data_IF_369260975827
#
_entry.id   IF_369260975827
#
_cell.length_a   1.000
_cell.length_b   1.000
_cell.length_c   1.000
_cell.angle_alpha   90.00
_cell.angle_beta   90.00
_cell.angle_gamma   90.00
#
_symmetry.space_group_name_H-M   'P 1'
#
loop_
_entity.id
_entity.type
_entity.pdbx_description
1 polymer ?
#
# COMPACT_ATOMS: atom_id res chain seq x y z
N UNK A 1 45.24 -4.45 -5.52
CA UNK A 1 44.14 -4.07 -5.93
C UNK A 1 44.16 -2.79 -6.78
N UNK A 2 43.76 -2.91 -8.32
CA UNK A 2 43.98 -1.90 -8.64
C UNK A 2 42.20 -0.37 -8.85
N UNK A 3 42.36 0.06 -8.67
CA UNK A 3 41.27 0.75 -8.72
C UNK A 3 40.73 1.44 -9.99
N UNK A 4 40.85 0.48 -11.32
CA UNK A 4 40.70 0.52 -12.28
C UNK A 4 39.53 -0.76 -12.86
N UNK A 5 39.51 -1.84 -11.78
CA UNK A 5 38.71 -3.10 -11.88
C UNK A 5 37.01 -2.84 -11.64
N UNK A 6 36.61 -1.69 -10.79
CA UNK A 6 35.34 -1.34 -10.96
C UNK A 6 34.80 -0.46 -12.21
N UNK A 7 35.73 0.22 -13.04
CA UNK A 7 35.12 0.67 -14.18
C UNK A 7 34.76 -0.57 -15.33
N UNK A 8 35.19 -1.71 -15.37
CA UNK A 8 34.54 -2.66 -16.42
C UNK A 8 33.59 -3.35 -15.66
N UNK A 9 32.98 -3.23 -14.64
CA UNK A 9 32.50 -4.18 -14.01
C UNK A 9 30.67 -3.02 -14.39
N UNK A 10 30.61 -1.95 -14.48
CA UNK A 10 29.08 -1.25 -15.01
C UNK A 10 28.52 -1.77 -15.86
N UNK A 11 29.57 -1.53 -17.09
CA UNK A 11 29.11 -2.19 -18.27
C UNK A 11 28.54 -3.72 -18.72
N UNK A 12 29.46 -4.48 -18.12
CA UNK A 12 29.16 -6.00 -17.78
C UNK A 12 28.35 -5.90 -17.43
N UNK A 13 27.94 -5.50 -16.13
CA UNK A 13 26.39 -5.42 -15.25
C UNK A 13 25.55 -4.74 -16.15
N UNK A 14 25.49 -3.75 -16.97
CA UNK A 14 24.70 -3.49 -17.98
C UNK A 14 24.20 -4.26 -18.71
N UNK A 15 25.25 -5.04 -19.63
CA UNK A 15 24.59 -6.03 -21.04
C UNK A 15 24.50 -7.21 -20.03
N UNK A 16 25.00 -7.75 -18.75
CA UNK A 16 23.99 -9.15 -18.12
C UNK A 16 22.45 -8.74 -17.42
N UNK A 17 22.22 -7.50 -17.17
CA UNK A 17 20.84 -6.54 -17.11
C UNK A 17 20.15 -6.69 -18.41
N UNK A 18 20.74 -6.31 -18.99
CA UNK A 18 19.77 -6.39 -20.54
C UNK A 18 19.74 -7.90 -21.34
N UNK A 19 20.48 -9.02 -20.80
CA UNK A 19 20.22 -10.08 -21.52
C UNK A 19 19.49 -11.08 -20.00
N UNK A 20 19.24 -10.61 -19.11
CA UNK A 20 18.30 -10.81 -18.12
C UNK A 20 18.69 -12.09 -16.49
N UNK A 21 20.50 -11.86 -16.98
CA UNK A 21 21.39 -12.82 -16.53
C UNK A 21 21.54 -11.75 -15.01
N UNK A 22 20.96 -11.96 -14.25
CA UNK A 22 21.62 -11.48 -12.48
C UNK A 22 21.97 -12.00 -11.97
N UNK A 23 23.64 -12.01 -11.78
CA UNK A 23 24.67 -12.64 -10.93
C UNK A 23 24.67 -11.84 -9.44
N UNK A 24 23.78 -12.47 -8.58
CA UNK A 24 23.12 -13.10 -7.51
C UNK A 24 24.94 -12.18 -6.53
N UNK A 25 25.14 -11.81 -5.91
CA UNK A 25 26.41 -12.00 -4.97
C UNK A 25 26.15 -12.86 -3.95
N UNK A 26 27.11 -13.68 -3.25
CA UNK A 26 27.36 -14.24 -2.11
C UNK A 26 26.83 -14.18 -1.27
N UNK A 27 26.85 -12.39 -0.74
CA UNK A 27 25.80 -12.07 0.42
C UNK A 27 24.83 -12.21 0.02
N UNK A 28 23.95 -11.41 -1.21
CA UNK A 28 22.81 -11.52 -1.75
C UNK A 28 21.81 -12.84 -1.60
N UNK A 29 22.51 -13.86 -1.59
CA UNK A 29 22.30 -15.24 -1.70
C UNK A 29 22.11 -16.19 -0.44
N UNK A 30 23.27 -15.52 0.54
CA UNK A 30 22.84 -15.35 2.34
C UNK A 30 22.09 -15.07 2.52
N UNK A 31 21.66 -13.76 2.59
CA UNK A 31 19.96 -13.18 2.52
C UNK A 31 19.09 -13.66 2.32
N UNK A 32 19.49 -14.36 1.20
CA UNK A 32 17.78 -14.77 0.47
C UNK A 32 17.65 -16.37 1.29
N UNK A 33 19.17 -17.13 1.47
CA UNK A 33 18.96 -18.37 2.45
C UNK A 33 18.37 -18.04 3.71
N UNK A 34 19.01 -16.78 4.48
CA UNK A 34 18.10 -16.61 5.54
C UNK A 34 16.80 -16.00 5.62
N UNK A 35 16.05 -15.54 4.39
CA UNK A 35 14.78 -15.65 4.32
C UNK A 35 13.95 -16.09 4.07
N UNK A 36 14.51 -17.50 3.36
CA UNK A 36 14.24 -18.67 3.14
C UNK A 36 13.80 -19.33 4.45
N UNK A 37 14.20 -19.55 5.50
CA UNK A 37 13.85 -20.10 6.53
C UNK A 37 12.96 -19.38 7.30
N UNK A 38 12.40 -18.10 7.13
CA UNK A 38 11.44 -17.34 7.87
C UNK A 38 9.89 -18.11 7.43
N UNK A 39 8.96 -18.27 8.54
CA UNK A 39 7.99 -19.17 8.42
C UNK A 39 7.20 -18.96 6.99
N UNK A 40 6.58 -17.40 6.83
CA UNK A 40 6.27 -17.07 5.95
C UNK A 40 6.79 -17.29 4.47
N UNK A 41 8.02 -17.48 4.08
CA UNK A 41 8.41 -18.22 2.76
C UNK A 41 7.24 -19.31 2.46
N UNK A 42 7.35 -20.30 3.41
CA UNK A 42 6.22 -21.01 2.81
C UNK A 42 4.81 -20.57 1.95
N UNK A 43 4.08 -18.75 2.24
CA UNK A 43 3.15 -18.47 2.24
C UNK A 43 3.28 -17.91 1.17
N UNK A 44 4.62 -17.15 0.86
CA UNK A 44 5.46 -16.34 -0.21
C UNK A 44 5.64 -17.09 -1.52
N UNK A 45 6.28 -18.08 -1.25
CA UNK A 45 6.78 -18.90 -2.35
C UNK A 45 5.59 -19.93 -2.73
N UNK A 46 5.29 -20.76 -4.03
CA UNK A 46 4.63 -21.98 -4.17
C UNK A 46 6.00 -23.37 -3.66
N UNK A 47 5.14 -24.22 -3.45
CA UNK A 47 6.02 -25.47 -2.76
C UNK A 47 7.40 -25.99 -4.11
N UNK A 48 7.16 -25.68 -5.04
CA UNK A 48 8.14 -26.10 -6.06
C UNK A 48 9.35 -24.93 -6.37
N UNK A 49 9.20 -23.67 -6.26
CA UNK A 49 10.06 -22.63 -6.12
C UNK A 49 10.42 -22.37 -5.06
N UNK A 50 10.04 -22.54 -3.78
CA UNK A 50 10.53 -22.60 -2.54
C UNK A 50 11.71 -23.77 -2.29
N UNK A 51 11.63 -25.30 -3.13
CA UNK A 51 12.54 -26.50 -2.94
C UNK A 51 13.27 -25.94 -3.93
N UNK A 52 13.29 -25.42 -5.14
CA UNK A 52 14.01 -25.21 -5.95
C UNK A 52 15.06 -24.19 -5.40
N UNK A 53 14.65 -23.03 -4.83
CA UNK A 53 15.68 -21.74 -4.26
C UNK A 53 16.37 -22.47 -3.16
N UNK A 54 15.80 -22.99 -2.27
CA UNK A 54 16.33 -24.37 -0.95
C UNK A 54 17.68 -24.62 -1.72
N UNK A 55 17.65 -25.44 -2.92
CA UNK A 55 18.16 -26.46 -3.30
C UNK A 55 19.74 -25.70 -3.99
N UNK A 56 19.13 -24.50 -4.66
CA UNK A 56 19.91 -23.66 -5.45
C UNK A 56 20.52 -23.27 -3.98
N UNK A 57 20.32 -22.74 -3.13
CA UNK A 57 20.48 -21.72 -2.34
C UNK A 57 21.69 -23.13 -0.88
N UNK A 58 21.97 -24.03 -1.57
CA UNK A 58 22.16 -25.48 -0.40
C UNK A 58 23.56 -24.96 0.53
N UNK A 59 24.57 -24.83 -1.03
CA UNK A 59 25.83 -24.35 -0.45
C UNK A 59 26.63 -23.42 -0.29
N UNK A 60 25.34 -22.39 0.18
CA UNK A 60 25.80 -20.93 0.02
C UNK A 60 25.70 -21.06 1.76
N UNK A 61 27.15 -19.83 2.53
CA UNK A 61 26.80 -19.65 3.51
C UNK A 61 25.89 -18.88 4.17
N UNK A 62 25.32 -19.46 5.35
CA UNK A 62 24.28 -19.12 6.04
C UNK A 62 24.71 -17.86 6.64
N UNK A 63 23.95 -16.74 6.76
CA UNK A 63 24.24 -15.76 7.80
C UNK A 63 23.88 -15.95 8.76
N UNK A 64 24.79 -15.28 9.92
CA UNK A 64 24.66 -15.99 11.34
C UNK A 64 24.06 -14.95 11.69
N UNK A 65 23.04 -14.54 12.31
CA UNK A 65 22.31 -13.51 12.80
C UNK A 65 22.09 -13.57 14.41
N UNK A 66 21.98 -15.06 15.05
CA UNK A 66 22.02 -15.81 15.81
C UNK A 66 22.44 -14.74 17.17
N UNK A 67 22.41 -13.43 17.61
CA UNK A 67 23.16 -13.74 18.92
C UNK A 67 23.53 -11.78 18.79
N UNK A 68 23.36 -11.43 17.72
CA UNK A 68 23.92 -10.01 17.30
C UNK A 68 23.03 -8.71 17.06
N UNK A 69 21.60 -9.73 16.74
CA UNK A 69 20.30 -8.87 16.71
C UNK A 69 18.86 -9.54 17.87
N UNK A 70 18.57 -8.60 18.06
CA UNK A 70 17.83 -9.00 19.30
C UNK A 70 16.71 -8.01 19.18
N UNK A 71 15.33 -8.49 18.86
CA UNK A 71 14.32 -7.86 18.83
C UNK A 71 13.58 -7.94 19.86
N UNK A 72 14.14 -6.26 20.19
CA UNK A 72 13.61 -5.30 21.72
C UNK A 72 12.28 -5.12 21.34
N UNK A 73 11.14 -5.56 21.72
CA UNK A 73 9.14 -5.15 21.89
C UNK A 73 9.30 -5.13 20.86
N UNK A 74 9.43 -6.58 19.99
CA UNK A 74 8.90 -7.18 18.24
C UNK A 74 7.20 -7.52 19.10
N UNK A 75 6.01 -6.56 18.14
CA UNK A 75 4.69 -6.25 17.89
C UNK A 75 4.91 -7.83 17.08
N UNK A 76 3.97 -8.52 17.29
CA UNK A 76 3.29 -9.98 17.23
C UNK A 76 2.86 -9.51 15.46
N UNK A 77 3.67 -9.65 14.50
CA UNK A 77 3.56 -9.38 13.19
C UNK A 77 2.08 -10.63 12.53
N UNK A 78 1.18 -9.77 12.35
CA UNK A 78 0.05 -10.42 11.80
C UNK A 78 0.66 -10.64 10.19
N UNK A 79 0.74 -11.80 9.69
CA UNK A 79 1.13 -11.91 7.97
C UNK A 79 1.36 -10.68 7.19
N UNK A 80 2.46 -10.42 6.81
CA UNK A 80 2.26 -9.79 5.60
C UNK A 80 1.99 -10.25 4.51
N UNK A 81 2.42 -11.37 4.29
CA UNK A 81 1.54 -12.40 3.31
C UNK A 81 0.18 -12.69 3.36
N UNK A 82 -0.96 -12.92 2.65
CA UNK A 82 -2.05 -13.48 2.79
C UNK A 82 -2.09 -14.77 1.74
N UNK A 83 -2.69 -15.76 2.34
CA UNK A 83 -2.53 -16.94 0.86
C UNK A 83 -3.47 -16.61 -0.32
N UNK A 84 -4.27 -15.80 0.25
CA UNK A 84 -5.46 -15.43 -0.63
C UNK A 84 -5.27 -14.31 -1.95
N UNK A 85 -3.95 -14.10 -1.91
CA UNK A 85 -3.22 -12.70 -2.12
C UNK A 85 -2.84 -13.14 -4.03
N UNK A 86 -2.23 -14.20 -4.31
CA UNK A 86 -1.80 -14.85 -5.39
C UNK A 86 -3.29 -15.31 -6.28
N UNK A 87 -4.22 -15.70 -5.79
CA UNK A 87 -5.39 -16.16 -6.31
C UNK A 87 -5.81 -15.37 -6.79
N UNK A 88 -6.45 -13.99 -6.02
CA UNK A 88 -7.04 -12.74 -6.24
C UNK A 88 -6.22 -11.71 -7.18
N UNK A 89 -5.08 -11.82 -6.85
CA UNK A 89 -4.05 -11.07 -8.04
C UNK A 89 -4.00 -11.74 -9.44
N UNK A 90 -4.35 -12.57 -9.51
CA UNK A 90 -4.59 -13.80 -10.95
C UNK A 90 -6.42 -13.58 -11.33
N UNK A 91 -7.15 -13.36 -10.43
CA UNK A 91 -8.44 -13.02 -11.03
C UNK A 91 -8.93 -11.58 -11.36
N UNK A 92 -8.16 -10.69 -10.75
CA UNK A 92 -7.97 -8.93 -11.27
C UNK A 92 -7.47 -9.22 -12.82
N UNK A 93 -5.89 -9.85 -12.56
CA UNK A 93 -5.60 -9.74 -14.07
C UNK A 93 -6.17 -10.50 -15.06
N UNK A 94 -6.49 -11.52 -14.82
CA UNK A 94 -7.84 -12.33 -15.83
C UNK A 94 -8.97 -11.71 -15.78
N UNK A 95 -9.57 -11.05 -15.26
CA UNK A 95 -11.23 -10.17 -15.43
C UNK A 95 -11.90 -11.36 -14.86
N UNK A 96 -11.49 -12.19 -14.02
CA UNK A 96 -12.71 -13.06 -13.63
C UNK A 96 -13.38 -12.87 -12.40
N UNK A 97 -14.72 -13.34 -12.30
CA UNK A 97 -15.68 -13.32 -11.43
C UNK A 97 -14.99 -13.95 -9.86
N UNK A 98 -15.17 -13.33 -8.45
CA UNK A 98 -15.13 -14.37 -7.48
C UNK A 98 -16.58 -14.46 -7.13
N UNK A 99 -16.81 -16.01 -5.77
CA UNK A 99 -17.25 -16.47 -5.63
C UNK A 99 -16.77 -16.20 -3.94
N UNK A 100 -17.01 -15.96 -2.64
CA UNK A 100 -16.39 -15.93 -1.71
C UNK A 100 -17.67 -15.96 -0.42
N UNK A 101 -16.79 -16.61 0.67
CA UNK A 101 -18.12 -16.87 2.05
C UNK A 101 -16.95 -16.08 3.08
N UNK A 102 -17.81 -15.22 4.42
CA UNK A 102 -17.29 -15.07 4.99
C UNK A 102 -17.38 -15.97 6.57
N UNK A 103 -15.95 -15.57 7.14
CA UNK A 103 -15.92 -16.75 8.62
C UNK A 103 -16.92 -15.53 9.78
N UNK A 104 -17.52 -16.45 10.26
CA UNK A 104 -18.61 -15.91 11.23
C UNK A 104 -17.63 -16.54 12.75
N UNK A 105 -17.85 -15.82 13.73
CA UNK A 105 -17.40 -16.22 14.96
C UNK A 105 -17.18 -17.58 15.40
N UNK A 106 -17.83 -18.29 15.29
CA UNK A 106 -18.34 -19.83 15.39
C UNK A 106 -17.76 -20.53 14.06
N UNK A 107 -16.57 -20.29 13.70
CA UNK A 107 -15.58 -20.62 12.46
C UNK A 107 -17.18 -21.27 10.80
N UNK A 108 -18.41 -21.02 10.75
CA UNK A 108 -19.58 -21.23 10.09
C UNK A 108 -18.92 -20.40 8.90
N UNK A 109 -19.67 -20.86 7.48
CA UNK A 109 -19.34 -19.72 6.39
C UNK A 109 -21.17 -19.10 5.93
N UNK A 110 -20.71 -17.78 6.20
CA UNK A 110 -22.19 -16.85 5.63
C UNK A 110 -22.81 -17.15 4.29
N UNK A 111 -23.76 -16.71 3.95
CA UNK A 111 -23.99 -16.76 2.60
C UNK A 111 -23.25 -16.33 1.55
N UNK A 112 -23.15 -16.93 0.57
CA UNK A 112 -21.87 -16.96 -0.21
C UNK A 112 -22.21 -15.26 -1.52
N UNK A 113 -21.48 -15.37 -0.97
CA UNK A 113 -21.56 -13.60 -2.18
C UNK A 113 -20.49 -13.39 -3.48
N UNK A 114 -21.05 -13.39 -4.96
CA UNK A 114 -20.50 -12.99 -6.06
C UNK A 114 -19.89 -11.47 -6.44
N UNK A 115 -19.22 -11.34 -7.32
CA UNK A 115 -18.46 -10.06 -7.27
C UNK A 115 -17.22 -10.07 -8.18
N UNK A 116 -17.15 -8.81 -8.75
CA UNK A 116 -15.82 -7.95 -9.42
C UNK A 116 -14.43 -7.97 -8.41
N UNK A 117 -13.65 -8.28 -8.26
CA UNK A 117 -12.15 -8.03 -7.80
C UNK A 117 -11.37 -6.75 -9.01
N UNK A 118 -11.26 -6.25 -8.02
CA UNK A 118 -10.46 -4.83 -8.93
C UNK A 118 -9.49 -4.66 -8.18
N UNK A 119 -9.48 -4.26 -6.75
CA UNK A 119 -8.07 -4.13 -6.14
C UNK A 119 -7.91 -4.73 -5.08
N UNK A 120 -6.53 -4.92 -4.57
CA UNK A 120 -5.65 -5.23 -3.53
C UNK A 120 -5.27 -3.91 -2.75
N UNK A 121 -5.34 -3.79 -1.73
CA UNK A 121 -4.66 -2.78 -0.19
C UNK A 121 -4.81 -3.19 0.62
N UNK A 122 -2.88 -2.78 0.23
CA UNK A 122 -2.15 -3.39 2.07
C UNK A 122 -2.55 -1.64 3.15
N UNK A 123 -3.35 -1.66 3.96
CA UNK A 123 -3.48 -0.88 5.02
C UNK A 123 -2.30 -0.88 6.07
N UNK A 124 -1.09 0.27 5.46
CA UNK A 124 -0.60 0.35 6.76
C UNK A 124 -0.72 0.76 7.95
N UNK A 125 -1.56 1.75 8.00
CA UNK A 125 -1.98 2.00 9.21
C UNK A 125 -2.96 0.79 10.54
N UNK A 126 -3.49 -0.62 9.88
CA UNK A 126 -4.22 -1.49 10.04
C UNK A 126 -3.44 -2.68 10.11
N UNK A 127 -2.46 -2.67 8.87
CA UNK A 127 -1.29 -3.38 9.46
C UNK A 127 -1.83 -4.74 8.46
N UNK A 128 -2.64 -4.82 7.60
CA UNK A 128 -3.73 -5.62 7.27
C UNK A 128 -4.38 -4.89 5.63
N UNK A 129 -4.25 -6.18 4.80
CA UNK A 129 -4.85 -6.85 3.24
C UNK A 129 -6.72 -6.39 3.60
N UNK A 130 -6.52 -5.67 2.40
CA UNK A 130 -7.97 -5.93 1.91
C UNK A 130 -8.36 -6.19 0.50
N UNK A 131 -9.43 -6.56 0.06
CA UNK A 131 -9.89 -7.23 -0.93
C UNK A 131 -11.30 -5.66 -1.43
N UNK A 132 -11.05 -5.06 -2.50
CA UNK A 132 -11.88 -4.10 -3.49
C UNK A 132 -12.51 -4.54 -4.52
N UNK A 133 -13.36 -4.63 -4.13
CA UNK A 133 -14.35 -5.39 -4.75
C UNK A 133 -15.98 -4.92 -5.19
N UNK A 134 -16.18 -5.17 -6.07
CA UNK A 134 -18.16 -4.64 -6.68
C UNK A 134 -18.96 -6.02 -6.28
N UNK A 135 -20.01 -5.95 -6.07
CA UNK A 135 -20.75 -6.89 -5.58
C UNK A 135 -22.00 -6.54 -6.44
N UNK A 136 -22.07 -7.98 -7.11
CA UNK A 136 -23.24 -7.91 -8.65
C UNK A 136 -24.42 -7.59 -8.09
N UNK A 137 -24.85 -8.41 -6.58
CA UNK A 137 -26.25 -8.59 -6.24
C UNK A 137 -26.61 -7.33 -5.65
N UNK A 138 -25.78 -6.67 -4.47
CA UNK A 138 -25.91 -5.13 -3.96
C UNK A 138 -25.62 -4.23 -5.10
N UNK A 139 -24.63 -4.38 -6.16
CA UNK A 139 -24.59 -3.27 -7.05
C UNK A 139 -23.49 -1.91 -6.38
N UNK A 140 -23.11 -3.00 -5.17
CA UNK A 140 -22.55 -1.83 -4.19
C UNK A 140 -20.56 -2.04 -4.21
N UNK A 141 -19.55 -0.96 -3.95
CA UNK A 141 -18.49 -1.43 -3.58
C UNK A 141 -18.04 -1.86 -2.16
N UNK A 142 -17.76 -3.49 -1.89
CA UNK A 142 -17.33 -3.89 -1.44
C UNK A 142 -15.97 -3.55 -0.68
N UNK A 143 -15.02 -3.12 0.46
CA UNK A 143 -14.31 -3.54 0.66
C UNK A 143 -14.21 -4.08 2.31
N UNK A 144 -13.22 -5.33 1.67
CA UNK A 144 -13.26 -6.84 2.74
C UNK A 144 -11.85 -6.87 3.44
N UNK A 145 -11.57 -7.55 4.73
CA UNK A 145 -10.30 -7.76 4.90
C UNK A 145 -10.26 -8.93 4.97
N UNK A 146 -9.11 -9.34 4.18
CA UNK A 146 -8.47 -10.58 3.70
C UNK A 146 -8.69 -12.06 4.46
N UNK A 147 -8.05 -11.32 5.93
CA UNK A 147 -8.45 -12.49 7.15
C UNK A 147 -9.90 -13.10 7.30
N UNK A 148 -11.10 -12.31 6.66
CA UNK A 148 -12.28 -12.12 6.94
C UNK A 148 -13.09 -13.47 5.99
N UNK A 149 -11.84 -13.83 5.03
CA UNK A 149 -12.55 -14.57 4.21
C UNK A 149 -11.96 -16.07 3.78
N UNK A 150 -12.96 -17.12 3.99
CA UNK A 150 -12.95 -18.50 4.31
C UNK A 150 -12.55 -19.41 2.86
N UNK A 151 -13.47 -18.92 1.98
CA UNK A 151 -13.47 -19.23 0.55
C UNK A 151 -13.31 -18.32 -0.21
N UNK A 152 -12.68 -18.44 -1.56
CA UNK A 152 -12.62 -18.54 -2.65
C UNK A 152 -12.21 -19.34 -3.89
N UNK A 153 -13.82 -18.79 -4.54
CA UNK A 153 -13.94 -19.62 -5.97
C UNK A 153 -13.54 -18.46 -7.06
N UNK A 154 -13.22 -18.53 -8.09
CA UNK A 154 -13.42 -17.96 -9.17
C UNK A 154 -13.56 -18.26 -10.59
N UNK A 155 -14.55 -17.24 -11.03
CA UNK A 155 -15.32 -17.94 -12.32
C UNK A 155 -15.11 -16.97 -13.37
N UNK A 156 -15.47 -17.58 -14.59
CA UNK A 156 -15.37 -16.91 -15.73
C UNK A 156 -16.49 -15.46 -16.08
N UNK A 157 -15.74 -14.68 -16.58
CA UNK A 157 -17.60 -13.29 -17.32
C UNK A 157 -16.98 -13.18 -18.33
N UNK A 158 -18.46 -13.03 -19.05
CA UNK A 158 -18.48 -12.59 -20.37
C UNK A 158 -17.55 -11.60 -20.60
N UNK A 159 -17.30 -11.07 -21.72
CA UNK A 159 -16.55 -9.96 -21.91
C UNK A 159 -16.99 -8.84 -21.94
N UNK A 160 -18.22 -8.57 -22.04
CA UNK A 160 -19.53 -7.64 -22.14
C UNK A 160 -20.24 -7.43 -20.72
N UNK A 161 -20.02 -8.09 -19.80
CA UNK A 161 -20.42 -8.06 -17.87
C UNK A 161 -19.14 -7.18 -17.41
N UNK A 162 -17.58 -7.59 -18.08
CA UNK A 162 -16.52 -7.16 -17.60
C UNK A 162 -16.23 -6.15 -17.77
N UNK A 163 -16.62 -5.53 -19.42
CA UNK A 163 -16.74 -4.05 -19.77
C UNK A 163 -17.60 -3.05 -19.02
N UNK A 164 -18.85 -3.34 -19.09
CA UNK A 164 -20.12 -2.71 -17.98
C UNK A 164 -19.63 -2.72 -16.60
N UNK A 165 -18.83 -3.98 -15.94
CA UNK A 165 -18.91 -3.92 -14.33
C UNK A 165 -17.17 -2.98 -13.97
N UNK A 166 -16.80 -3.00 -15.25
CA UNK A 166 -15.56 -1.61 -15.20
C UNK A 166 -16.07 -0.60 -14.91
N UNK A 167 -17.02 -0.18 -16.44
CA UNK A 167 -17.20 1.12 -16.64
C UNK A 167 -18.36 1.68 -15.60
N UNK A 168 -18.94 1.04 -14.53
CA UNK A 168 -19.39 1.21 -13.30
C UNK A 168 -18.91 1.08 -12.25
N UNK A 169 -17.67 0.59 -11.87
CA UNK A 169 -16.72 0.67 -11.17
C UNK A 169 -16.31 2.02 -11.20
N UNK A 170 -15.72 2.45 -12.51
CA UNK A 170 -15.06 3.76 -12.84
C UNK A 170 -15.67 4.71 -12.70
N UNK A 171 -17.45 5.16 -12.64
CA UNK A 171 -18.03 5.97 -12.42
C UNK A 171 -18.23 6.16 -10.96
N UNK A 172 -18.83 4.95 -10.30
CA UNK A 172 -18.63 4.98 -8.74
C UNK A 172 -17.63 5.47 -8.23
N UNK A 173 -16.34 5.17 -8.57
CA UNK A 173 -14.83 5.91 -7.94
C UNK A 173 -14.70 7.18 -8.15
N UNK A 174 -15.20 7.76 -9.61
CA UNK A 174 -15.32 8.85 -9.39
C UNK A 174 -16.28 9.96 -9.15
N UNK A 175 -17.06 9.24 -8.84
CA UNK A 175 -18.30 10.08 -7.72
C UNK A 175 -17.79 10.17 -5.88
N UNK A 176 -17.04 9.49 -5.99
CA UNK A 176 -16.77 9.33 -4.76
C UNK A 176 -15.27 10.02 -4.26
N UNK A 177 -14.31 10.37 -5.64
CA UNK A 177 -13.64 11.50 -5.58
C UNK A 177 -13.63 12.41 -4.36
N UNK A 178 -12.84 13.15 -3.63
CA UNK A 178 -12.97 14.19 -3.20
C UNK A 178 -11.38 14.64 -3.87
N UNK A 179 -11.55 16.46 -3.70
CA UNK A 179 -10.64 17.38 -3.77
C UNK A 179 -10.43 17.82 -2.65
N UNK A 180 -8.85 18.07 -2.25
CA UNK A 180 -8.89 19.74 -1.46
C UNK A 180 -7.47 20.09 -1.49
N UNK A 181 -7.13 21.41 -1.14
CA UNK A 181 -6.51 22.31 -1.84
C UNK A 181 -5.77 22.62 -0.30
N UNK A 182 -4.10 22.74 -0.16
CA UNK A 182 -3.52 22.74 0.58
C UNK A 182 -2.29 23.55 0.43
N UNK A 183 -2.32 24.67 1.09
CA UNK A 183 -1.24 25.70 0.56
C UNK A 183 0.31 25.62 1.41
N UNK A 184 1.15 25.38 1.20
CA UNK A 184 2.50 25.85 1.64
C UNK A 184 2.61 26.96 2.28
N UNK A 185 3.14 26.69 3.70
CA UNK A 185 3.30 28.78 3.98
C UNK A 185 5.01 28.93 3.92
N UNK A 186 5.09 29.95 3.58
CA UNK A 186 6.08 30.50 2.78
C UNK A 186 7.47 30.16 3.45
N UNK A 187 6.99 30.57 4.66
CA UNK A 187 8.42 30.07 5.87
C UNK A 187 8.86 28.67 5.53
N UNK A 188 8.18 27.69 5.16
CA UNK A 188 8.36 26.25 5.08
C UNK A 188 8.86 25.60 3.24
N UNK A 189 8.87 26.76 2.62
CA UNK A 189 9.29 26.32 0.82
C UNK A 189 10.62 25.47 0.91
N UNK A 190 11.17 26.23 1.45
CA UNK A 190 12.70 25.00 1.88
C UNK A 190 12.47 23.62 1.98
N UNK A 191 11.57 23.10 2.76
CA UNK A 191 10.54 21.52 2.92
C UNK A 191 9.84 20.97 1.88
N UNK A 192 9.57 21.74 0.52
CA UNK A 192 8.55 21.49 -0.02
C UNK A 192 8.35 20.54 -0.87
N UNK A 193 10.20 19.38 -1.18
CA UNK A 193 10.40 18.21 -1.25
C UNK A 193 9.78 17.59 -0.59
N UNK A 194 10.02 17.62 1.32
CA UNK A 194 9.33 16.83 2.22
C UNK A 194 7.91 16.43 2.45
N UNK A 195 7.19 17.69 1.90
CA UNK A 195 6.07 18.19 2.10
C UNK A 195 5.40 16.91 1.09
N UNK A 196 5.58 17.17 -0.13
CA UNK A 196 5.28 16.35 -1.16
C UNK A 196 5.47 14.90 -1.12
N UNK A 197 6.59 14.96 -0.51
CA UNK A 197 6.62 13.14 -0.18
C UNK A 197 5.52 12.37 0.47
N UNK A 198 4.69 13.27 1.32
CA UNK A 198 3.92 12.92 2.30
C UNK A 198 2.95 12.71 1.83
N UNK A 199 2.39 12.79 0.47
CA UNK A 199 1.35 13.03 -0.51
C UNK A 199 1.97 12.29 -1.77
N UNK A 200 2.65 11.82 -1.57
CA UNK A 200 3.28 11.11 -2.93
C UNK A 200 2.37 10.07 -3.12
N UNK A 201 1.88 8.86 -2.59
CA UNK A 201 0.77 8.20 -2.43
C UNK A 201 -0.97 8.53 -3.25
N UNK A 202 -0.77 10.25 -3.71
CA UNK A 202 -2.34 10.64 -3.78
C UNK A 202 -1.62 11.54 -5.59
N UNK A 203 -2.86 11.66 -6.25
CA UNK A 203 -3.34 12.29 -7.12
C UNK A 203 -2.92 13.57 -6.94
N UNK A 204 -1.86 14.09 -7.20
CA UNK A 204 -1.68 15.91 -6.86
C UNK A 204 -1.07 16.61 -8.43
N UNK A 205 -1.35 18.27 -8.29
CA UNK A 205 -1.27 18.97 -8.65
C UNK A 205 -0.35 19.99 -8.18
N UNK A 206 0.26 20.69 -8.57
CA UNK A 206 0.79 21.40 -7.90
C UNK A 206 1.30 23.16 -8.47
N UNK A 207 0.65 24.16 -7.72
CA UNK A 207 1.13 25.27 -8.47
C UNK A 207 1.61 26.28 -7.58
N UNK A 208 2.33 27.36 -8.12
CA UNK A 208 3.40 28.33 -7.41
C UNK A 208 3.12 29.99 -7.75
N UNK A 209 2.47 30.50 -6.59
CA UNK A 209 2.11 31.80 -6.68
C UNK A 209 3.33 32.56 -6.32
N UNK A 210 4.11 33.63 -7.51
CA UNK A 210 5.29 34.26 -7.19
C UNK A 210 4.96 35.03 -6.36
N UNK A 211 3.35 35.94 -6.41
CA UNK A 211 2.60 37.00 -5.85
C UNK A 211 2.81 37.13 -3.84
N UNK A 212 2.66 35.85 -3.64
CA UNK A 212 2.32 35.56 -2.03
C UNK A 212 3.37 34.33 -1.89
N UNK A 213 4.37 34.13 -2.93
CA UNK A 213 5.17 33.15 -2.34
C UNK A 213 4.86 31.76 -1.75
N UNK A 214 3.57 31.48 -2.22
CA UNK A 214 3.29 29.99 -1.93
C UNK A 214 3.54 28.95 -2.89
N UNK A 215 3.23 27.91 -2.21
CA UNK A 215 3.15 26.52 -3.19
C UNK A 215 1.26 26.38 -3.05
N UNK A 216 0.36 26.23 -3.82
CA UNK A 216 -0.38 25.61 -3.50
C UNK A 216 -0.65 23.71 -3.98
N UNK A 217 -1.45 22.96 -3.77
CA UNK A 217 -1.01 21.56 -3.50
C UNK A 217 -2.58 21.48 -3.47
N UNK A 218 -3.46 20.94 -5.08
CA UNK A 218 -5.00 20.44 -5.66
C UNK A 218 -4.21 18.56 -4.86
N UNK A 219 -5.03 18.17 -4.09
CA UNK A 219 -4.82 16.87 -3.72
C UNK A 219 -6.59 16.16 -4.13
N UNK A 220 -6.18 15.22 -5.46
CA UNK A 220 -7.72 14.51 -5.22
C UNK A 220 -7.15 13.08 -4.66
N UNK A 221 -8.22 12.64 -3.86
CA UNK A 221 -8.27 11.63 -3.34
C UNK A 221 -9.93 10.55 -3.16
N UNK A 222 -9.67 9.36 -2.88
CA UNK A 222 -11.21 9.01 -2.85
C UNK A 222 -11.94 9.15 -1.39
N UNK A 223 -12.85 9.53 -1.16
CA UNK A 223 -13.40 9.51 0.38
C UNK A 223 -12.98 8.58 1.42
N UNK A 224 -13.18 7.71 1.44
CA UNK A 224 -12.42 6.94 2.04
C UNK A 224 -10.87 6.84 2.82
N UNK A 225 -9.81 7.43 2.11
CA UNK A 225 -8.37 7.65 1.99
C UNK A 225 -9.17 9.51 3.05
N UNK A 226 -9.79 9.63 3.63
CA UNK A 226 -9.94 11.08 3.96
C UNK A 226 -8.81 11.02 5.21
N UNK A 227 -9.09 10.15 6.11
CA UNK A 227 -8.32 9.90 7.69
C UNK A 227 -6.98 9.77 7.23
N UNK A 228 -6.74 8.81 5.95
CA UNK A 228 -5.52 9.06 5.95
C UNK A 228 -4.50 10.81 5.71
N UNK A 229 -5.00 10.99 4.85
CA UNK A 229 -5.22 12.65 4.47
C UNK A 229 -4.93 13.21 5.74
N UNK A 230 -5.93 13.12 6.75
CA UNK A 230 -6.03 13.59 7.42
C UNK A 230 -4.57 13.62 8.85
N UNK A 231 -3.70 11.95 8.35
CA UNK A 231 -2.89 11.79 9.06
C UNK A 231 -1.61 12.48 8.64
N UNK A 232 -1.75 12.75 7.08
CA UNK A 232 -0.31 13.54 6.63
C UNK A 232 -0.59 14.69 7.16
N UNK A 233 -1.98 15.65 7.04
CA UNK A 233 -1.76 17.08 7.59
C UNK A 233 -1.51 17.13 8.95
N UNK A 234 -1.80 16.53 9.92
CA UNK A 234 -1.41 16.74 11.33
C UNK A 234 0.05 16.47 11.06
N UNK A 235 0.68 15.20 10.93
CA UNK A 235 2.04 14.88 10.42
C UNK A 235 3.20 16.63 10.54
N UNK A 236 2.58 17.22 9.45
CA UNK A 236 3.07 18.12 8.51
C UNK A 236 2.54 19.21 9.69
N UNK A 237 1.50 19.18 10.24
CA UNK A 237 1.31 20.73 11.15
C UNK A 237 1.44 21.73 10.79
N UNK A 238 2.14 22.85 11.40
CA UNK A 238 1.76 24.39 11.04
C UNK A 238 2.55 24.44 9.18
N UNK A 239 3.15 23.23 8.40
CA UNK A 239 4.09 23.58 7.55
C UNK A 239 2.92 23.73 6.22
N UNK A 240 1.80 23.21 6.85
CA UNK A 240 0.39 23.51 6.11
C UNK A 240 -0.60 23.55 6.22
N UNK A 241 -1.21 24.68 5.46
CA UNK A 241 -3.32 24.93 5.64
C UNK A 241 -4.11 24.25 4.27
N UNK A 242 -4.98 23.68 5.25
CA UNK A 242 -5.93 23.41 4.05
C UNK A 242 -6.62 24.77 4.31
N UNK A 243 -6.86 24.68 2.58
CA UNK A 243 -7.35 26.33 2.08
C UNK A 243 -8.72 25.95 1.35
N UNK A 244 -8.91 24.55 1.14
CA UNK A 244 -10.32 24.04 0.48
C UNK A 244 -10.40 22.64 0.82
N UNK A 245 -11.95 22.56 1.10
CA UNK A 245 -12.05 20.84 1.73
C UNK A 245 -12.83 21.19 2.82
N UNK A 246 -13.73 21.19 3.28
CA UNK A 246 -14.77 21.85 4.11
C UNK A 246 -14.27 20.35 5.42
N UNK A 247 -14.62 19.42 4.90
CA UNK A 247 -14.43 18.02 5.82
C UNK A 247 -13.23 18.11 6.30
N UNK A 248 -12.25 18.27 5.42
CA UNK A 248 -10.76 18.21 6.04
C UNK A 248 -10.21 19.89 7.51
N UNK A 249 -10.78 20.82 6.53
CA UNK A 249 -10.90 21.79 7.22
C UNK A 249 -11.55 21.69 9.17
N UNK A 250 -12.78 21.10 8.94
CA UNK A 250 -12.92 21.01 9.86
C UNK A 250 -12.94 19.91 10.71
N UNK A 251 -11.94 18.84 10.71
CA UNK A 251 -11.41 18.08 11.52
C UNK A 251 -9.80 18.14 11.78
N UNK A 252 -8.93 19.29 11.02
CA UNK A 252 -7.97 19.37 11.92
C UNK A 252 -8.30 20.66 12.70
N UNK A 253 -9.37 21.42 12.27
CA UNK A 253 -9.90 22.53 13.27
C UNK A 253 -9.94 22.01 14.63
N UNK A 254 -10.73 20.66 14.80
CA UNK A 254 -11.27 19.77 15.79
C UNK A 254 -9.86 19.51 16.34
N UNK A 255 -8.88 18.43 15.85
CA UNK A 255 -7.75 18.04 16.44
C UNK A 255 -6.92 19.11 16.93
N UNK A 256 -6.86 20.28 16.32
CA UNK A 256 -6.10 21.56 16.64
C UNK A 256 -6.57 21.75 18.48
N UNK A 257 -7.85 21.92 18.10
CA UNK A 257 -8.85 22.63 19.65
C UNK A 257 -8.56 21.73 20.78
N UNK A 258 -8.34 20.48 20.36
CA UNK A 258 -8.58 19.51 21.50
C UNK A 258 -7.15 19.19 21.98
N UNK A 259 -6.13 19.00 20.90
CA UNK A 259 -4.90 19.49 21.48
C UNK A 259 -4.04 20.73 22.29
N UNK A 260 -5.05 22.01 22.02
CA UNK A 260 -4.43 23.24 22.59
C UNK A 260 -5.04 22.73 23.84
N UNK A 261 -6.36 22.17 24.44
CA UNK A 261 -7.11 21.73 25.37
C UNK A 261 -5.91 21.18 26.24
N UNK A 262 -5.74 19.92 25.50
CA UNK A 262 -5.15 19.43 26.47
C UNK A 262 -3.68 19.93 26.90
N UNK A 263 -2.90 21.19 26.48
CA UNK A 263 -1.80 21.85 27.12
C UNK A 263 -2.26 22.82 27.75
N UNK A 264 -3.35 23.02 28.01
CA UNK A 264 -3.95 24.33 28.82
C UNK A 264 -4.14 25.66 28.15
N UNK A 265 -3.60 25.65 27.06
CA UNK A 265 -3.68 26.74 26.34
C UNK A 265 -5.39 27.35 25.96
N UNK A 266 -6.46 27.86 26.32
CA UNK A 266 -7.56 28.45 26.18
C UNK A 266 -7.51 29.63 25.10
N UNK A 267 -8.36 29.35 23.84
CA UNK A 267 -8.13 29.93 22.93
C UNK A 267 -7.94 31.27 22.71
N UNK A 268 -7.47 32.15 22.36
CA UNK A 268 -8.35 33.28 21.92
C UNK A 268 -9.00 33.92 21.26
N UNK A 269 -10.41 34.01 21.53
CA UNK A 269 -11.30 34.51 20.86
C UNK A 269 -11.12 34.85 19.39
#
# INVERSE_FOLDING_TARGET
MNPFEKIFNYQLLARLQDSGTFLATAHERSWLKLMLTHPSAAEAFSAVTLAKLTTLLQQDEALDLHGHFVQKAGSLEAQVYHPLLRPLRRAIWHKQGITMCFLHKDGSCGAEQSGFPYRLEYSMVKREWYLLWYNFRTRAYVSTRLRKLKLLSTEPLTAELVASTLAEIGRLLESRKRSAVITVLPEYNKELSRILYAFSCFEKEVAYDPELQTYSITLTFLGNESEYVLSKLRFLGKRVRVTEGGYLIGRMRESSLKALRQYGMNTPD
#
